data_IF_390110554948
#
_entry.id   IF_390110554948
#
_cell.length_a   1.000
_cell.length_b   1.000
_cell.length_c   1.000
_cell.angle_alpha   90.00
_cell.angle_beta   90.00
_cell.angle_gamma   90.00
#
_symmetry.space_group_name_H-M   'P 1'
#
loop_
_entity.id
_entity.type
_entity.pdbx_description
1 polymer ?
#
# COMPACT_ATOMS: atom_id res chain seq x y z
N UNK A 1 -8.11 -10.77 25.53
CA UNK A 1 -7.19 -9.55 25.33
C UNK A 1 -7.01 -9.66 23.81
N UNK A 2 -7.57 -10.55 23.22
CA UNK A 2 -6.86 -10.50 21.48
C UNK A 2 -8.00 -10.01 20.15
N UNK A 3 -8.96 -9.23 20.96
CA UNK A 3 -9.89 -8.72 20.31
C UNK A 3 -10.14 -7.68 20.10
N UNK A 4 -9.07 -6.72 20.23
CA UNK A 4 -8.77 -5.33 20.14
C UNK A 4 -8.36 -5.22 19.10
N UNK A 5 -7.41 -5.47 18.08
CA UNK A 5 -6.97 -5.64 17.20
C UNK A 5 -7.76 -6.20 15.77
N UNK A 6 -8.11 -7.16 16.16
CA UNK A 6 -9.27 -7.77 15.18
C UNK A 6 -10.70 -6.47 15.29
N UNK A 7 -11.23 -5.88 16.10
CA UNK A 7 -12.04 -5.06 15.89
C UNK A 7 -11.88 -3.94 15.15
N UNK A 8 -10.34 -3.32 15.48
CA UNK A 8 -10.12 -2.22 14.46
C UNK A 8 -9.74 -2.52 12.79
N UNK A 9 -9.11 -3.74 12.57
CA UNK A 9 -9.39 -4.43 11.14
C UNK A 9 -11.03 -4.68 11.21
N UNK A 10 -11.84 -5.03 11.67
CA UNK A 10 -12.94 -5.18 11.28
C UNK A 10 -13.95 -3.69 11.11
N UNK A 11 -13.66 -2.69 11.85
CA UNK A 11 -14.18 -1.90 12.15
C UNK A 11 -13.68 -0.79 9.99
N UNK A 12 -12.18 -1.24 9.99
CA UNK A 12 -11.92 -0.77 8.46
C UNK A 12 -12.70 -1.45 7.04
N UNK A 13 -13.35 -2.88 7.41
CA UNK A 13 -13.57 -3.60 6.08
C UNK A 13 -15.13 -2.61 6.52
N UNK A 14 -16.26 -2.43 7.64
CA UNK A 14 -17.05 -1.46 7.89
C UNK A 14 -16.76 -0.20 6.81
N UNK A 15 -15.98 0.68 7.17
CA UNK A 15 -15.22 1.81 7.07
C UNK A 15 -15.20 1.98 5.82
N UNK A 16 -14.86 0.69 4.67
CA UNK A 16 -14.87 0.86 3.11
C UNK A 16 -16.12 0.89 2.62
N UNK A 17 -17.16 0.31 3.84
CA UNK A 17 -18.59 0.37 3.20
C UNK A 17 -19.42 2.27 2.98
N UNK A 18 -18.79 3.09 3.99
CA UNK A 18 -19.16 4.80 3.88
C UNK A 18 -18.23 5.26 2.51
N UNK A 19 -16.81 4.43 2.63
CA UNK A 19 -16.21 5.45 1.49
C UNK A 19 -16.64 4.97 0.15
N UNK A 20 -17.20 4.10 -0.25
CA UNK A 20 -17.80 3.74 -1.39
C UNK A 20 -19.33 4.37 -1.39
N UNK A 21 -19.73 4.66 -0.42
CA UNK A 21 -21.22 5.51 -0.64
C UNK A 21 -21.19 6.78 -0.52
N UNK A 22 -19.62 7.39 -0.33
CA UNK A 22 -19.45 9.22 -0.50
C UNK A 22 -18.82 9.16 -1.64
N UNK A 23 -19.01 10.37 -2.34
CA UNK A 23 -18.87 11.21 -3.53
C UNK A 23 -17.39 11.30 -3.59
N UNK A 24 -16.26 11.03 -4.06
CA UNK A 24 -14.83 10.96 -4.47
C UNK A 24 -14.14 12.58 -4.14
N UNK A 25 -13.23 13.00 -3.87
CA UNK A 25 -12.91 14.63 -3.56
C UNK A 25 -13.45 15.62 -2.91
N UNK A 26 -14.70 15.04 -1.95
CA UNK A 26 -15.40 15.58 -0.97
C UNK A 26 -14.58 15.13 0.41
N UNK A 27 -15.09 16.36 1.03
CA UNK A 27 -14.65 16.81 2.96
C UNK A 27 -14.61 15.12 3.64
N UNK A 28 -16.07 15.09 3.52
CA UNK A 28 -16.45 13.37 4.24
C UNK A 28 -15.19 12.19 3.66
N UNK A 29 -15.01 11.87 2.37
CA UNK A 29 -14.52 11.36 1.75
C UNK A 29 -13.26 11.39 2.14
N UNK A 30 -12.38 12.37 2.15
CA UNK A 30 -11.22 12.56 2.67
C UNK A 30 -11.05 12.34 4.22
N UNK A 31 -11.86 12.29 5.44
CA UNK A 31 -12.14 12.22 6.51
C UNK A 31 -12.38 10.83 6.74
N UNK A 32 -13.43 10.01 6.18
CA UNK A 32 -13.17 8.48 5.77
C UNK A 32 -11.83 7.85 5.71
N UNK A 33 -10.78 8.36 4.47
CA UNK A 33 -9.74 7.84 3.72
C UNK A 33 -8.85 7.99 5.16
N UNK A 34 -8.40 8.91 5.65
CA UNK A 34 -8.10 9.47 7.12
C UNK A 34 -7.67 8.60 8.16
N UNK A 35 -9.29 8.36 8.79
CA UNK A 35 -9.53 7.71 9.18
C UNK A 35 -8.83 5.84 9.23
N UNK A 36 -9.47 5.36 8.41
CA UNK A 36 -9.13 4.22 7.49
C UNK A 36 -7.65 3.81 7.51
N UNK A 37 -6.78 4.95 7.11
CA UNK A 37 -5.33 5.32 7.05
C UNK A 37 -5.04 4.79 8.44
N UNK A 38 -5.20 5.73 9.45
CA UNK A 38 -4.47 5.95 10.46
C UNK A 38 -4.97 4.78 11.45
N UNK A 39 -6.15 4.20 11.58
CA UNK A 39 -6.62 3.15 12.00
C UNK A 39 -5.85 2.10 11.46
N UNK A 40 -5.21 1.86 10.43
CA UNK A 40 -4.28 0.99 9.66
C UNK A 40 -2.52 0.85 10.62
N UNK A 41 -2.26 1.64 10.88
CA UNK A 41 -0.72 1.79 11.64
C UNK A 41 -1.13 1.75 13.11
N UNK A 42 -2.41 2.35 13.19
CA UNK A 42 -2.71 1.94 14.97
C UNK A 42 -3.06 0.52 15.09
N UNK A 43 -3.51 -0.19 14.47
CA UNK A 43 -3.89 -1.50 14.55
C UNK A 43 -2.70 -2.40 14.94
N UNK A 44 -1.31 -2.38 13.75
CA UNK A 44 0.09 -2.70 13.80
C UNK A 44 0.45 -2.39 14.56
N UNK A 45 0.60 -0.85 15.25
CA UNK A 45 1.63 -0.86 16.22
C UNK A 45 0.63 -1.68 17.51
N UNK A 46 -0.43 -1.29 17.88
CA UNK A 46 -0.88 -2.09 18.89
C UNK A 46 -0.84 -3.43 19.00
N UNK A 47 -0.78 -4.48 17.56
CA UNK A 47 -0.40 -5.77 17.82
C UNK A 47 0.44 -6.28 18.03
N UNK A 48 1.73 -5.33 17.58
CA UNK A 48 3.06 -5.50 17.40
C UNK A 48 3.76 -4.74 19.78
N UNK A 49 3.04 -4.36 20.21
CA UNK A 49 3.81 -3.62 21.32
C UNK A 49 3.16 -4.39 22.62
N UNK A 50 1.46 -5.27 21.96
CA UNK A 50 0.93 -6.32 22.85
C UNK A 50 1.53 -7.56 22.65
N UNK A 51 2.51 -7.87 21.52
CA UNK A 51 2.59 -9.30 21.07
C UNK A 51 1.62 -10.33 20.98
N UNK A 52 0.23 -9.45 20.34
CA UNK A 52 -0.66 -10.53 20.18
C UNK A 52 -1.31 -10.55 18.59
N UNK A 53 0.27 -10.81 17.46
CA UNK A 53 -0.31 -11.30 16.27
C UNK A 53 -0.82 -12.70 16.52
N UNK A 54 -1.98 -12.72 15.79
CA UNK A 54 -3.05 -13.61 15.30
C UNK A 54 -3.21 -14.19 13.70
N UNK A 55 -3.00 -15.38 13.63
CA UNK A 55 -3.06 -16.05 12.52
C UNK A 55 -4.49 -15.72 11.34
N UNK A 56 -5.47 -15.63 12.41
CA UNK A 56 -6.74 -15.40 12.03
C UNK A 56 -6.56 -13.65 12.03
N UNK A 57 -6.25 -12.61 12.40
CA UNK A 57 -6.18 -11.41 12.52
C UNK A 57 -5.65 -10.53 11.72
N UNK A 58 -4.31 -11.35 11.28
CA UNK A 58 -3.62 -11.52 10.23
C UNK A 58 -3.91 -11.27 8.58
N UNK A 59 -4.75 -12.42 8.77
CA UNK A 59 -6.03 -12.58 7.03
C UNK A 59 -6.77 -11.52 7.40
N UNK A 60 -7.18 -11.41 8.40
CA UNK A 60 -8.39 -9.70 8.08
C UNK A 60 -7.74 -8.97 7.93
N UNK A 61 -6.52 -8.61 8.19
CA UNK A 61 -5.71 -7.25 7.97
C UNK A 61 -5.66 -7.73 6.67
N UNK A 62 -5.05 -8.24 5.68
CA UNK A 62 -4.52 -8.43 4.94
C UNK A 62 -5.67 -8.37 3.85
N UNK A 63 -7.45 -8.74 4.05
CA UNK A 63 -8.18 -8.61 3.59
C UNK A 63 -8.64 -6.87 3.65
N UNK A 64 -8.79 -6.30 4.38
CA UNK A 64 -9.07 -4.90 5.06
C UNK A 64 -8.01 -4.03 4.29
N UNK A 65 -6.98 -4.43 4.13
CA UNK A 65 -5.92 -3.38 3.11
C UNK A 65 -6.38 -3.63 1.90
N UNK A 66 -6.84 -5.02 1.24
CA UNK A 66 -6.87 -5.05 0.15
C UNK A 66 -8.36 -4.93 -0.61
N UNK A 67 -9.50 -4.52 0.00
CA UNK A 67 -10.96 -3.72 0.16
C UNK A 67 -10.60 -2.65 -0.26
N UNK A 68 -9.78 -1.76 0.69
CA UNK A 68 -9.42 -0.21 0.94
C UNK A 68 -9.13 0.23 0.17
N UNK A 69 -8.10 -0.42 -0.41
CA UNK A 69 -7.02 -0.34 -1.96
C UNK A 69 -8.15 -0.23 -3.09
N UNK A 70 -8.95 -1.38 -3.16
CA UNK A 70 -9.84 -1.48 -4.05
C UNK A 70 -10.64 -0.34 -4.22
N UNK A 71 -11.43 0.23 -2.78
CA UNK A 71 -12.46 0.87 -2.74
C UNK A 71 -12.04 2.20 -2.93
N UNK A 72 -10.38 2.95 -2.26
CA UNK A 72 -10.00 4.18 -2.87
C UNK A 72 -9.72 4.01 -4.13
N UNK A 73 -9.13 3.06 -4.94
CA UNK A 73 -8.58 3.20 -6.14
C UNK A 73 -10.00 3.02 -7.10
N UNK A 74 -10.72 2.13 -7.01
CA UNK A 74 -11.98 2.64 -7.62
C UNK A 74 -12.60 3.91 -7.98
N UNK A 75 -12.67 4.55 -6.54
CA UNK A 75 -13.02 6.02 -6.29
C UNK A 75 -12.05 7.14 -6.76
N UNK A 76 -11.01 7.32 -6.80
CA UNK A 76 -10.10 8.18 -7.44
C UNK A 76 -9.39 7.89 -8.76
N UNK A 77 -9.59 6.81 -9.45
CA UNK A 77 -9.16 6.44 -10.84
C UNK A 77 -9.71 7.09 -11.65
N UNK A 78 -11.16 7.57 -11.77
CA UNK A 78 -11.10 8.69 -12.76
C UNK A 78 -10.82 9.87 -12.71
N UNK A 79 -10.59 10.27 -11.71
CA UNK A 79 -9.75 11.87 -11.04
C UNK A 79 -8.43 11.48 -11.76
N UNK A 80 -7.57 10.56 -11.83
CA UNK A 80 -6.21 10.48 -12.04
C UNK A 80 -5.86 10.96 -13.65
N UNK A 81 -5.86 12.32 -13.73
CA UNK A 81 -5.40 12.57 -15.32
C UNK A 81 -3.71 12.64 -15.26
N UNK A 82 -3.03 11.22 -15.26
CA UNK A 82 -1.87 11.44 -15.57
C UNK A 82 -1.21 11.71 -16.89
N UNK A 83 -0.29 12.03 -17.32
CA UNK A 83 0.52 11.67 -19.00
C UNK A 83 0.74 10.73 -19.08
N UNK A 84 0.99 10.20 -20.04
CA UNK A 84 1.22 9.00 -21.01
C UNK A 84 2.46 8.60 -20.21
N UNK A 85 3.65 9.11 -20.30
CA UNK A 85 5.02 9.34 -19.67
C UNK A 85 5.14 8.67 -18.48
N UNK A 86 4.29 9.33 -17.23
CA UNK A 86 3.97 9.05 -16.34
C UNK A 86 3.18 7.41 -16.22
N UNK A 87 2.36 6.80 -17.01
CA UNK A 87 1.93 5.59 -17.12
C UNK A 87 2.86 4.69 -17.35
N UNK A 88 3.85 5.11 -18.33
CA UNK A 88 4.97 4.24 -19.08
C UNK A 88 6.04 3.94 -17.97
N UNK A 89 5.53 4.74 -17.08
CA UNK A 89 6.97 4.59 -15.84
C UNK A 89 6.04 3.90 -14.70
N UNK A 90 4.99 3.77 -14.76
CA UNK A 90 3.99 2.78 -13.54
C UNK A 90 4.18 1.72 -14.22
N UNK A 91 4.27 1.54 -15.34
CA UNK A 91 4.45 0.33 -16.17
C UNK A 91 5.72 -0.49 -16.23
N UNK A 92 6.58 0.23 -15.98
CA UNK A 92 8.30 -0.18 -16.11
C UNK A 92 8.07 -0.80 -14.40
N UNK A 93 8.34 0.53 -13.26
CA UNK A 93 7.92 -0.01 -12.03
C UNK A 93 7.39 -1.11 -12.06
N UNK A 94 6.10 -1.22 -12.44
CA UNK A 94 5.25 -2.56 -12.24
C UNK A 94 5.81 -3.90 -12.96
N UNK A 95 6.89 -4.01 -14.01
CA UNK A 95 7.24 -4.92 -14.40
C UNK A 95 8.65 -5.15 -14.12
N UNK A 96 9.12 -4.29 -12.98
CA UNK A 96 10.20 -4.22 -12.15
C UNK A 96 9.64 -5.46 -11.10
N UNK A 97 8.76 -4.94 -10.38
CA UNK A 97 8.54 -5.13 -9.19
C UNK A 97 7.41 -7.14 -9.44
N UNK A 98 7.35 -6.98 -10.98
CA UNK A 98 7.07 -8.45 -11.57
C UNK A 98 7.94 -9.49 -11.66
N UNK A 99 9.21 -8.87 -11.87
CA UNK A 99 10.69 -9.66 -11.49
C UNK A 99 11.08 -9.85 -10.50
N UNK A 100 11.05 -8.97 -9.64
CA UNK A 100 11.22 -9.28 -8.24
C UNK A 100 10.48 -10.03 -7.83
N UNK A 101 9.49 -10.16 -7.57
CA UNK A 101 8.44 -11.15 -6.88
C UNK A 101 8.72 -12.79 -7.47
N UNK A 102 8.82 -12.54 -8.49
CA UNK A 102 9.05 -13.90 -9.43
C UNK A 102 10.40 -14.05 -9.06
N UNK A 103 11.52 -14.13 -8.92
CA UNK A 103 12.81 -13.62 -8.45
C UNK A 103 12.87 -14.67 -6.90
N UNK A 104 11.81 -13.58 -5.96
CA UNK A 104 11.92 -14.16 -4.84
C UNK A 104 10.84 -15.41 -4.68
N UNK A 105 9.76 -15.50 -5.29
CA UNK A 105 9.90 -16.80 -5.26
C UNK A 105 10.09 -17.90 -5.88
N UNK A 106 11.38 -17.64 -6.95
CA UNK A 106 12.31 -19.00 -7.81
C UNK A 106 13.15 -19.26 -6.42
N UNK A 107 13.41 -18.41 -5.69
CA UNK A 107 14.58 -18.42 -4.62
C UNK A 107 14.06 -18.92 -3.60
N UNK A 108 12.50 -18.21 -3.16
CA UNK A 108 11.89 -19.06 -2.00
C UNK A 108 11.51 -20.65 -2.29
N UNK A 109 11.25 -20.91 -3.01
CA UNK A 109 11.54 -22.88 -3.62
C UNK A 109 13.21 -23.47 -2.81
N UNK A 110 14.05 -22.78 -2.65
CA UNK A 110 15.47 -23.11 -2.52
C UNK A 110 15.64 -23.15 -0.88
N UNK A 111 15.15 -22.51 -0.05
CA UNK A 111 15.36 -21.90 1.56
C UNK A 111 14.01 -21.43 2.46
N UNK A 112 12.47 -21.69 1.54
CA UNK A 112 11.56 -22.10 2.95
C UNK A 112 11.21 -20.91 3.34
N UNK A 113 11.51 -19.64 3.30
CA UNK A 113 10.81 -18.53 3.90
C UNK A 113 10.59 -17.59 2.86
N UNK A 114 9.15 -16.96 2.95
CA UNK A 114 8.53 -15.76 2.50
C UNK A 114 9.23 -14.38 2.16
N UNK A 115 10.56 -13.87 1.64
CA UNK A 115 10.83 -12.57 1.23
C UNK A 115 10.33 -11.82 0.79
N UNK A 116 9.09 -11.43 1.39
CA UNK A 116 8.37 -10.14 1.50
C UNK A 116 9.38 -8.98 2.14
N UNK A 117 10.43 -8.40 1.35
CA UNK A 117 11.16 -7.54 1.60
C UNK A 117 10.41 -6.24 1.55
N UNK A 118 9.64 -6.28 2.91
CA UNK A 118 9.37 -5.02 3.12
C UNK A 118 10.44 -3.58 3.79
N UNK A 119 11.32 -3.44 2.77
CA UNK A 119 12.17 -2.59 3.30
C UNK A 119 11.07 -1.52 3.48
N UNK A 120 12.26 -0.59 3.83
CA UNK A 120 12.22 0.53 4.58
C UNK A 120 11.63 1.69 3.68
N UNK A 121 12.53 1.12 2.02
CA UNK A 121 11.61 1.85 0.92
C UNK A 121 10.24 1.84 0.54
N UNK A 122 9.82 0.35 0.22
CA UNK A 122 8.75 -0.03 0.16
C UNK A 122 7.79 0.69 0.88
N UNK A 123 7.73 0.65 2.25
CA UNK A 123 7.02 1.29 3.58
C UNK A 123 6.64 3.07 3.12
N UNK A 124 7.88 3.22 2.72
CA UNK A 124 7.80 4.79 2.27
C UNK A 124 7.21 5.22 1.04
N UNK A 125 7.15 4.16 -0.01
CA UNK A 125 6.47 4.57 -0.93
C UNK A 125 4.78 4.22 -0.63
N UNK A 126 4.65 3.21 0.00
CA UNK A 126 3.16 3.31 0.97
C UNK A 126 2.69 4.71 1.13
N UNK A 127 3.30 4.88 2.16
CA UNK A 127 2.73 6.31 2.87
C UNK A 127 2.99 7.66 2.04
N UNK A 128 4.06 7.47 1.05
CA UNK A 128 3.80 8.50 0.19
C UNK A 128 3.04 8.57 -0.93
N UNK A 129 2.71 7.42 -1.51
CA UNK A 129 1.02 7.35 -1.96
C UNK A 129 -0.28 7.35 -1.41
N UNK A 130 -0.20 7.36 -0.60
CA UNK A 130 -1.32 7.95 0.46
C UNK A 130 -1.47 9.40 0.47
N UNK A 131 -0.08 10.02 1.23
CA UNK A 131 -0.10 11.64 0.97
C UNK A 131 -0.51 12.11 -0.19
N UNK A 132 0.12 11.30 -1.21
CA UNK A 132 -0.04 11.76 -2.72
C UNK A 132 -1.51 11.72 -3.29
N UNK A 133 -2.13 10.84 -2.69
CA UNK A 133 -3.79 10.33 -3.31
C UNK A 133 -4.41 11.70 -2.93
N UNK A 134 -4.12 12.61 -1.36
CA UNK A 134 -4.79 13.98 -1.17
C UNK A 134 -4.26 14.96 -2.31
N UNK A 135 -3.44 15.07 -3.08
CA UNK A 135 -2.97 16.03 -3.68
C UNK A 135 -3.79 16.31 -5.27
N UNK A 136 -4.32 15.01 -5.61
CA UNK A 136 -5.33 14.81 -6.68
C UNK A 136 -6.73 15.95 -6.94
N UNK A 137 -6.49 16.68 -8.36
CA UNK A 137 -7.79 18.17 -8.48
C UNK A 137 -6.46 19.28 -7.32
N UNK A 138 -5.34 19.17 -6.75
CA UNK A 138 -4.37 20.77 -6.97
C UNK A 138 -3.40 20.83 -8.07
N UNK A 139 -3.18 22.15 -8.63
CA UNK A 139 -2.41 22.34 -9.67
C UNK A 139 -0.56 21.04 -9.89
N UNK A 140 -0.18 21.10 -8.42
CA UNK A 140 0.98 20.60 -8.48
C UNK A 140 0.92 18.62 -8.33
N UNK A 141 -0.50 18.30 -8.60
CA UNK A 141 -0.62 16.92 -8.65
C UNK A 141 0.88 16.00 -9.58
N UNK A 142 0.86 16.67 -10.61
CA UNK A 142 1.13 15.95 -11.57
C UNK A 142 2.81 15.62 -11.05
N UNK A 143 3.56 17.01 -10.32
CA UNK A 143 4.95 16.98 -10.35
C UNK A 143 4.93 15.72 -8.85
N UNK A 144 3.70 15.91 -7.73
CA UNK A 144 3.83 15.02 -6.78
C UNK A 144 4.24 13.73 -7.45
N UNK A 145 3.28 13.10 -8.32
CA UNK A 145 3.19 11.76 -8.98
C UNK A 145 4.70 11.09 -9.31
N UNK A 146 4.98 12.37 -10.13
CA UNK A 146 6.09 12.18 -10.89
C UNK A 146 7.80 12.28 -9.73
N UNK A 147 7.68 12.69 -8.83
CA UNK A 147 8.68 12.69 -7.41
C UNK A 147 8.60 10.93 -6.64
N UNK A 148 7.33 10.46 -6.46
CA UNK A 148 6.66 9.50 -5.78
C UNK A 148 7.17 8.14 -6.86
N UNK A 149 7.05 8.30 -8.62
CA UNK A 149 7.54 7.57 -9.31
C UNK A 149 8.81 7.14 -9.32
N UNK A 150 9.59 8.48 -8.93
CA UNK A 150 11.26 8.35 -8.44
C UNK A 150 11.76 7.48 -7.91
N UNK A 151 11.26 7.59 -6.44
CA UNK A 151 11.59 6.95 -5.48
C UNK A 151 11.15 5.42 -5.38
N UNK A 152 9.90 5.57 -6.18
CA UNK A 152 9.42 3.71 -6.54
C UNK A 152 10.07 3.02 -7.20
N UNK A 153 10.87 3.65 -8.30
CA UNK A 153 11.61 2.72 -9.44
C UNK A 153 13.00 2.90 -8.28
N UNK A 154 13.45 3.70 -7.80
CA UNK A 154 14.88 3.67 -6.97
C UNK A 154 14.61 2.68 -5.57
N UNK A 155 13.44 2.54 -5.19
CA UNK A 155 13.12 1.27 -4.35
C UNK A 155 13.10 -0.14 -4.90
N UNK A 156 12.35 -0.65 -6.17
CA UNK A 156 12.46 -1.47 -6.96
C UNK A 156 13.32 -1.76 -7.55
N UNK A 157 14.51 -1.20 -7.81
CA UNK A 157 15.80 -1.04 -8.49
C UNK A 157 16.64 -2.11 -6.79
N UNK A 158 16.46 -1.46 -5.59
CA UNK A 158 17.30 -1.63 -4.44
C UNK A 158 16.53 -2.81 -3.85
N UNK A 159 15.56 -3.41 -4.33
CA UNK A 159 14.88 -4.45 -3.84
C UNK A 159 15.44 -5.56 -4.66
N UNK A 160 15.17 -5.33 -5.85
CA UNK A 160 16.17 -6.56 -6.95
C UNK A 160 17.63 -6.81 -6.79
N UNK A 161 18.17 -5.52 -5.79
CA UNK A 161 19.81 -5.56 -5.49
C UNK A 161 19.81 -6.94 -4.16
N UNK A 162 19.11 -6.09 -3.68
CA UNK A 162 19.02 -6.69 -2.04
C UNK A 162 18.28 -8.27 -2.11
N UNK A 163 17.60 -8.49 -3.10
CA UNK A 163 17.70 -10.18 -3.90
C UNK A 163 18.64 -10.80 -4.04
N UNK A 164 19.35 -9.91 -5.00
CA UNK A 164 20.72 -10.45 -5.77
C UNK A 164 21.28 -11.05 -4.81
N UNK A 165 21.83 -9.57 -3.96
CA UNK A 165 23.42 -9.64 -2.74
C UNK A 165 22.94 -11.18 -2.01
N UNK A 166 22.01 -11.26 -1.49
CA UNK A 166 21.58 -12.17 -0.20
C UNK A 166 21.78 -14.21 -0.84
N UNK A 167 21.81 -13.74 -2.15
CA UNK A 167 21.65 -15.28 -2.73
C UNK A 167 22.84 -15.54 -4.05
N UNK A 168 23.18 -14.53 -4.33
CA UNK A 168 24.03 -15.04 -5.74
C UNK A 168 25.80 -15.66 -4.38
#
# INVERSE_FOLDING_TARGET
MQQIPNLLSSLRIVLCLPLLLVDAMTVPFWVLYLIAGITDILDGFLARQWGVESKFGARLDSLADFLFVLAVGYKLFPWLKLPATLWMMIGLIALIKVVNAISSFVMKHRQGQSLFLHTKANKLIGFLLFVGMMTIGQSYYILVAWLIACIALFAAIQEGHFILSKYG
#
